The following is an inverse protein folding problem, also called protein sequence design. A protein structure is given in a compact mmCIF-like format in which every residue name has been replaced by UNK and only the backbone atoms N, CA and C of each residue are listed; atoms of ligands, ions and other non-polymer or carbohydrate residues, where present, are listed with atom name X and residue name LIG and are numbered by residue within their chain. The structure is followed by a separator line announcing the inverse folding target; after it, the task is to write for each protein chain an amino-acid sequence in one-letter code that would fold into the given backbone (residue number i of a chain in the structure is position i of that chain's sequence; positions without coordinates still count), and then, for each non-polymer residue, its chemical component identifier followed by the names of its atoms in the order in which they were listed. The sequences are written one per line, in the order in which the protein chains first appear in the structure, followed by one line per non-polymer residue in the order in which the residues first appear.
data_IF_985370955348
#
_entry.id   IF_985370955348
#
_cell.length_a   1.000
_cell.length_b   1.000
_cell.length_c   1.000
_cell.angle_alpha   90.00
_cell.angle_beta   90.00
_cell.angle_gamma   90.00
#
_symmetry.space_group_name_H-M   'P 1'
#
loop_
_entity.id
_entity.type
_entity.pdbx_description
1 polymer ?
#
# COMPACT_ATOMS: atom_id res chain seq x y z
N UNK A 1 15.84 0.23 -3.74
CA UNK A 1 15.40 -0.89 -4.06
C UNK A 1 14.09 -1.73 -3.53
N UNK A 2 13.61 -1.78 -5.07
CA UNK A 2 11.90 -0.83 -5.33
C UNK A 2 10.96 -2.16 -5.29
N UNK A 3 10.25 -2.28 -4.35
CA UNK A 3 8.88 -3.28 -4.62
C UNK A 3 8.01 -3.20 -5.54
N UNK A 4 8.31 -1.85 -6.57
CA UNK A 4 7.07 -2.07 -7.53
C UNK A 4 7.92 -1.62 -8.61
N UNK A 5 8.14 -1.92 -10.02
CA UNK A 5 8.65 -2.05 -11.07
C UNK A 5 8.13 -0.21 -11.56
N UNK A 6 9.16 0.62 -11.44
CA UNK A 6 9.22 2.38 -11.67
C UNK A 6 10.02 2.29 -13.03
N UNK A 7 9.33 2.49 -14.01
CA UNK A 7 9.45 2.69 -15.51
C UNK A 7 11.06 3.07 -15.84
N UNK A 8 11.66 3.55 -14.99
CA UNK A 8 12.61 4.45 -14.94
C UNK A 8 14.41 3.85 -14.43
N UNK A 9 14.01 2.60 -13.85
CA UNK A 9 14.84 1.89 -13.02
C UNK A 9 14.96 0.12 -13.09
N UNK A 10 14.78 -0.71 -14.11
CA UNK A 10 14.83 -2.02 -14.33
C UNK A 10 16.06 -2.67 -12.93
N UNK A 11 16.76 -2.06 -12.77
CA UNK A 11 18.10 -2.58 -12.45
C UNK A 11 17.35 -3.07 -11.08
N UNK A 12 16.70 -2.61 -10.41
CA UNK A 12 16.12 -2.54 -8.53
C UNK A 12 15.13 -2.86 -8.24
N UNK A 13 14.10 -3.80 -9.25
CA UNK A 13 13.18 -4.06 -8.97
C UNK A 13 13.05 -5.34 -8.38
N UNK A 14 12.42 -5.99 -7.36
CA UNK A 14 12.04 -6.88 -6.77
C UNK A 14 10.72 -7.62 -6.58
N UNK A 15 10.79 -8.38 -7.83
CA UNK A 15 9.55 -9.08 -8.77
C UNK A 15 8.96 -10.07 -7.44
N UNK A 16 10.14 -10.74 -6.67
CA UNK A 16 9.77 -11.82 -5.63
C UNK A 16 8.99 -11.02 -4.37
N UNK A 17 9.25 -10.11 -4.01
CA UNK A 17 8.38 -9.43 -2.98
C UNK A 17 6.73 -8.91 -3.46
N UNK A 18 6.94 -8.46 -4.64
CA UNK A 18 5.35 -8.17 -5.11
C UNK A 18 5.12 -9.39 -5.15
N UNK A 19 5.64 -10.65 -5.25
CA UNK A 19 4.80 -11.48 -5.87
C UNK A 19 4.38 -12.39 -4.30
N UNK A 20 5.13 -11.81 -3.50
CA UNK A 20 4.87 -12.59 -1.73
C UNK A 20 3.62 -11.64 -1.41
N UNK A 21 3.73 -10.42 -1.87
CA UNK A 21 2.43 -9.28 -1.68
C UNK A 21 1.02 -9.82 -1.63
N UNK A 22 1.04 -9.81 -3.24
CA UNK A 22 0.42 -10.60 -3.94
C UNK A 22 -0.65 -11.93 -3.40
N UNK A 23 0.29 -12.94 -2.86
CA UNK A 23 0.46 -14.28 -2.64
C UNK A 23 -0.04 -13.62 -1.10
N UNK A 24 0.20 -12.88 -0.20
CA UNK A 24 -0.12 -12.59 1.15
C UNK A 24 -1.66 -11.99 1.30
N UNK A 25 -1.55 -10.94 0.62
CA UNK A 25 -3.08 -10.69 0.35
C UNK A 25 -3.99 -11.57 -0.18
N UNK A 26 -3.68 -12.70 -1.23
CA UNK A 26 -5.08 -13.69 -1.12
C UNK A 26 -5.52 -14.60 -0.21
N UNK A 27 -4.49 -14.73 0.94
CA UNK A 27 -4.93 -15.87 1.75
C UNK A 27 -6.01 -15.47 3.01
N UNK A 28 -5.60 -13.98 3.28
CA UNK A 28 -6.69 -13.96 4.06
C UNK A 28 -8.07 -13.00 3.87
N UNK A 29 -7.60 -11.78 2.94
CA UNK A 29 -8.37 -10.79 2.41
C UNK A 29 -8.95 -10.65 1.18
N UNK A 30 -8.41 -11.65 0.41
CA UNK A 30 -8.81 -11.85 -0.95
C UNK A 30 -8.33 -10.71 -1.90
N UNK A 31 -7.42 -10.02 -1.51
CA UNK A 31 -7.35 -8.52 -1.95
C UNK A 31 -6.05 -8.75 -3.09
N UNK A 32 -5.64 -9.86 -3.76
CA UNK A 32 -5.04 -10.18 -4.93
C UNK A 32 -5.39 -9.12 -6.08
N UNK A 33 -6.67 -9.15 -6.11
CA UNK A 33 -6.70 -8.59 -7.85
C UNK A 33 -6.95 -7.25 -7.73
N UNK A 34 -6.88 -6.49 -6.73
CA UNK A 34 -6.56 -5.13 -6.02
C UNK A 34 -5.01 -4.79 -6.11
N UNK A 35 -4.47 -5.34 -5.28
CA UNK A 35 -2.49 -5.17 -5.37
C UNK A 35 -2.50 -5.09 -7.06
N UNK A 36 -3.13 -6.38 -7.61
CA UNK A 36 -2.47 -6.33 -9.23
C UNK A 36 -2.95 -5.49 -10.15
N UNK A 37 -4.15 -4.84 -9.61
CA UNK A 37 -4.44 -3.62 -10.42
C UNK A 37 -4.02 -2.29 -10.28
N UNK A 38 -3.53 -2.30 -9.03
CA UNK A 38 -3.14 -1.26 -8.60
C UNK A 38 -1.33 -0.94 -9.20
N UNK A 39 -0.69 -2.27 -9.51
CA UNK A 39 0.45 -2.54 -10.26
C UNK A 39 0.08 -2.43 -11.38
N UNK A 40 -1.01 -2.83 -12.21
CA UNK A 40 -1.19 -2.57 -13.46
C UNK A 40 -1.62 -0.84 -14.18
N UNK A 41 -2.12 -0.17 -12.83
CA UNK A 41 -2.46 0.99 -13.70
C UNK A 41 -1.41 2.14 -13.24
N UNK A 42 -0.35 1.46 -12.11
CA UNK A 42 0.87 2.05 -11.75
C UNK A 42 2.21 2.09 -13.14
N UNK A 43 2.38 1.35 -13.89
CA UNK A 43 2.84 0.90 -14.36
C UNK A 43 2.75 1.45 -16.14
N UNK A 44 1.10 1.42 -16.09
CA UNK A 44 0.61 2.05 -17.52
C UNK A 44 0.77 3.42 -17.46
N UNK A 45 0.20 3.76 -16.70
CA UNK A 45 0.18 5.18 -16.51
C UNK A 45 0.80 6.27 -15.60
N UNK A 46 2.01 5.40 -15.02
CA UNK A 46 2.55 6.52 -14.04
C UNK A 46 1.99 6.84 -12.46
N UNK A 47 3.23 7.22 -11.30
CA UNK A 47 2.31 7.46 -10.22
C UNK A 47 2.07 8.50 -10.30
N UNK A 48 1.85 9.54 -11.07
CA UNK A 48 1.06 10.93 -11.17
C UNK A 48 -0.51 10.20 -11.13
N UNK A 49 -0.80 9.27 -11.84
CA UNK A 49 -2.35 8.90 -12.14
C UNK A 49 -3.04 8.37 -10.85
N UNK A 50 -2.10 7.49 -10.05
CA UNK A 50 -2.73 7.36 -8.83
C UNK A 50 -3.01 8.86 -7.46
N UNK A 51 -2.76 9.95 -8.28
CA UNK A 51 -2.72 10.65 -7.66
C UNK A 51 -4.37 11.15 -7.20
N UNK A 52 -4.96 12.31 -6.70
CA UNK A 52 -6.49 12.25 -5.72
C UNK A 52 -7.79 12.86 -6.63
N UNK A 53 -7.09 13.31 -8.20
CA UNK A 53 -8.29 13.33 -8.97
C UNK A 53 -8.70 12.50 -10.14
N UNK A 54 -8.47 11.09 -10.37
CA UNK A 54 -8.84 10.18 -10.93
C UNK A 54 -9.76 9.20 -10.52
N UNK A 55 -11.29 9.70 -10.57
CA UNK A 55 -12.17 9.26 -9.85
C UNK A 55 -12.62 7.96 -10.53
N UNK A 56 -11.97 7.08 -11.21
CA UNK A 56 -12.43 6.32 -11.88
C UNK A 56 -12.77 5.52 -10.85
N UNK A 57 -13.78 4.40 -11.57
CA UNK A 57 -14.08 3.01 -10.93
C UNK A 57 -13.09 1.98 -10.05
N UNK A 58 -11.82 2.02 -11.28
CA UNK A 58 -11.00 0.74 -11.84
C UNK A 58 -9.77 1.50 -10.70
N UNK A 59 -9.69 2.87 -10.11
CA UNK A 59 -8.82 3.30 -9.05
C UNK A 59 -8.92 2.80 -7.67
N UNK A 60 -10.76 3.72 -7.91
CA UNK A 60 -11.34 2.99 -6.41
C UNK A 60 -11.35 1.47 -5.83
N UNK A 61 -11.12 0.39 -6.64
CA UNK A 61 -11.21 -1.07 -6.66
C UNK A 61 -9.76 -1.66 -6.24
N UNK A 62 -8.26 -0.37 -6.63
CA UNK A 62 -7.02 -0.37 -7.00
C UNK A 62 -6.34 -0.52 -5.31
N UNK A 63 -5.57 -1.31 -5.22
CA UNK A 63 -4.83 -0.92 -3.93
C UNK A 63 -2.77 -0.82 -4.84
N UNK A 64 -2.42 0.99 -4.17
CA UNK A 64 -1.61 1.16 -4.25
C UNK A 64 -0.30 0.81 -3.73
N UNK A 65 0.61 -0.63 -4.25
CA UNK A 65 1.89 -0.64 -3.23
C UNK A 65 2.81 0.10 -4.01
N UNK A 66 3.68 1.04 -3.25
CA UNK A 66 4.94 1.74 -4.16
C UNK A 66 5.85 2.05 -3.07
N UNK A 67 7.38 1.16 -3.63
CA UNK A 67 8.62 1.48 -3.09
C UNK A 67 8.46 3.13 -3.36
N UNK A 68 8.50 4.16 -2.66
CA UNK A 68 8.67 5.95 -2.86
C UNK A 68 10.37 6.08 -2.96
N UNK A 69 10.98 5.96 -4.27
CA UNK A 69 12.10 6.67 -4.24
C UNK A 69 11.89 8.46 -3.88
N UNK A 70 11.18 8.78 -3.86
CA UNK A 70 10.41 10.23 -3.34
C UNK A 70 9.96 10.67 -2.46
N UNK A 71 10.23 10.30 -0.65
CA UNK A 71 10.70 10.84 0.20
C UNK A 71 9.51 11.41 0.48
N UNK A 72 8.32 11.21 0.91
CA UNK A 72 6.98 11.36 1.60
C UNK A 72 6.95 11.26 2.88
N UNK A 73 7.61 9.85 3.10
CA UNK A 73 7.28 9.30 4.93
C UNK A 73 8.28 8.91 5.65
N UNK A 74 8.15 8.16 6.41
CA UNK A 74 9.52 7.85 7.26
C UNK A 74 10.49 6.68 6.92
N UNK A 75 10.08 5.76 5.81
CA UNK A 75 10.72 4.48 5.05
C UNK A 75 11.61 5.15 4.32
N UNK A 76 11.92 6.30 3.73
CA UNK A 76 12.63 6.79 2.78
C UNK A 76 14.09 6.81 3.80
N UNK A 77 14.26 7.59 5.04
CA UNK A 77 15.59 7.45 5.93
C UNK A 77 15.92 5.83 6.58
N UNK A 78 14.79 5.16 6.44
CA UNK A 78 14.90 3.73 7.01
C UNK A 78 15.80 3.15 5.86
N UNK A 79 15.15 2.84 4.44
CA UNK A 79 16.01 2.24 3.72
C UNK A 79 16.98 2.55 2.88
N UNK A 80 17.39 4.08 3.07
CA UNK A 80 18.31 5.09 2.85
C UNK A 80 19.29 3.98 3.93
N UNK A 81 19.05 4.66 5.28
CA UNK A 81 20.55 4.50 6.35
C UNK A 81 20.75 3.20 6.49
N UNK A 82 19.91 1.91 6.08
CA UNK A 82 20.18 0.76 6.79
C UNK A 82 20.23 0.18 5.23
N UNK A 83 20.25 0.61 3.96
CA UNK A 83 20.33 -0.58 2.96
C UNK A 83 18.87 -1.53 2.70
N UNK A 84 18.08 -1.41 3.39
CA UNK A 84 16.49 -2.06 3.83
C UNK A 84 16.10 -2.13 2.41
N UNK A 85 14.88 -2.90 2.14
CA UNK A 85 13.63 -2.82 1.36
C UNK A 85 12.53 -2.21 2.27
N UNK A 86 12.19 -1.62 1.55
CA UNK A 86 10.84 -0.56 2.06
C UNK A 86 9.40 -0.40 1.50
N UNK A 87 8.63 -0.86 2.19
CA UNK A 87 7.30 -0.48 1.37
C UNK A 87 6.22 0.73 2.20
N UNK A 88 5.61 1.45 0.67
CA UNK A 88 4.58 1.75 1.15
C UNK A 88 3.15 1.06 1.15
N UNK A 89 2.05 1.49 1.88
CA UNK A 89 0.96 1.03 1.39
C UNK A 89 -0.16 1.76 1.60
N UNK A 90 -0.98 2.30 0.38
CA UNK A 90 -2.11 3.22 0.52
C UNK A 90 -3.09 3.12 -1.00
N UNK A 91 -4.41 3.70 -0.86
CA UNK A 91 -5.50 3.37 -1.93
C UNK A 91 -4.99 4.98 -2.79
N UNK A 92 -4.85 5.68 -2.68
CA UNK A 92 -4.59 6.95 -3.09
C UNK A 92 -3.23 7.61 -3.12
N UNK A 93 -2.59 8.35 -3.78
CA UNK A 93 -1.41 9.00 -3.86
C UNK A 93 -1.01 9.82 -3.65
N UNK A 94 -1.47 11.44 -2.23
CA UNK A 94 -1.29 12.97 -2.89
C UNK A 94 -2.34 13.33 -1.78
N UNK A 95 -2.61 12.64 -1.14
CA UNK A 95 -3.85 12.95 0.27
C UNK A 95 -5.18 13.32 0.12
N UNK A 96 -6.05 13.19 0.86
CA UNK A 96 -7.16 13.46 0.78
C UNK A 96 -7.44 15.10 0.84
N UNK A 97 -8.21 16.13 -0.18
CA UNK A 97 -8.45 17.19 -0.32
C UNK A 97 -8.47 18.21 1.01
N UNK A 98 -8.45 17.27 2.49
CA UNK A 98 -8.15 17.90 3.70
C UNK A 98 -6.96 17.94 4.43
N UNK A 99 -6.21 17.12 3.32
CA UNK A 99 -4.54 16.94 4.38
C UNK A 99 -4.21 18.40 4.66
N UNK A 100 -3.24 17.92 6.03
CA UNK A 100 -3.22 18.50 6.68
C UNK A 100 -3.80 19.91 6.72
N UNK A 101 -5.16 20.15 6.57
CA UNK A 101 -5.73 21.27 6.86
C UNK A 101 -6.98 20.95 8.00
N UNK A 102 -7.61 21.84 8.45
CA UNK A 102 -8.69 22.00 10.02
C UNK A 102 -9.53 20.86 9.50
N UNK A 103 -10.10 20.71 8.24
CA UNK A 103 -11.08 19.09 7.94
C UNK A 103 -10.44 18.11 7.96
N UNK A 104 -9.29 17.78 7.99
CA UNK A 104 -8.52 16.83 8.61
C UNK A 104 -9.34 15.90 9.83
N UNK A 105 -10.53 15.79 9.86
CA UNK A 105 -10.73 14.74 10.82
C UNK A 105 -11.30 13.83 11.07
N UNK A 106 -11.59 12.98 12.25
CA UNK A 106 -12.00 11.61 11.91
C UNK A 106 -13.64 11.42 11.44
N UNK A 107 -14.14 12.78 11.86
CA UNK A 107 -15.66 12.66 11.12
C UNK A 107 -15.77 12.68 9.54
N UNK A 108 -15.09 13.75 9.22
CA UNK A 108 -14.53 13.57 7.65
C UNK A 108 -14.24 12.32 7.11
N UNK A 109 -13.36 11.76 7.99
CA UNK A 109 -12.55 10.36 7.47
C UNK A 109 -13.85 9.63 7.15
N UNK A 110 -14.40 9.25 8.21
CA UNK A 110 -15.76 8.23 7.88
C UNK A 110 -16.73 8.83 6.57
N UNK A 111 -16.88 10.16 7.10
CA UNK A 111 -17.63 10.29 5.74
C UNK A 111 -17.15 10.27 4.13
N UNK A 112 -15.89 9.88 4.27
CA UNK A 112 -15.25 9.79 3.02
C UNK A 112 -15.05 8.33 2.62
N UNK A 113 -15.60 7.55 4.00
CA UNK A 113 -15.54 6.22 3.71
C UNK A 113 -16.41 5.39 3.25
N UNK A 114 -17.46 6.20 3.05
CA UNK A 114 -18.95 5.32 2.90
C UNK A 114 -18.96 5.06 1.53
N UNK A 115 -19.34 4.22 1.19
CA UNK A 115 -20.11 3.23 -0.11
C UNK A 115 -21.12 2.86 -0.48
N UNK A 116 -21.74 2.80 -1.42
CA UNK A 116 -22.77 2.01 -1.91
C UNK A 116 -23.00 0.51 -0.78
N UNK A 117 -21.71 0.31 0.13
CA UNK A 117 -22.35 -0.99 0.36
C UNK A 117 -21.88 -1.19 2.00
N UNK A 118 -21.40 0.00 2.15
CA UNK A 118 -21.11 -0.14 4.04
C UNK A 118 -20.94 1.47 4.15
N UNK A 119 -21.51 1.74 5.74
CA UNK A 119 -21.05 2.94 6.52
C UNK A 119 -19.64 3.47 6.03
N UNK A 120 -19.43 4.61 6.63
CA UNK A 120 -17.97 4.91 6.91
C UNK A 120 -17.54 4.02 8.36
N UNK A 121 -18.05 3.81 9.36
CA UNK A 121 -16.98 3.43 10.38
C UNK A 121 -16.93 1.73 10.02
N UNK A 122 -18.10 1.15 8.98
CA UNK A 122 -17.99 -0.04 8.84
C UNK A 122 -16.75 -0.06 7.85
N UNK A 123 -15.91 0.52 6.87
CA UNK A 123 -15.56 0.50 6.03
C UNK A 123 -13.55 1.25 6.68
N UNK A 124 -13.98 1.80 7.25
CA UNK A 124 -12.83 2.51 8.38
C UNK A 124 -12.18 0.97 9.32
N UNK A 125 -13.58 0.27 10.24
CA UNK A 125 -12.60 -0.60 10.72
C UNK A 125 -12.29 -2.10 10.12
N UNK A 126 -13.05 -1.92 8.89
CA UNK A 126 -12.77 -3.26 7.73
C UNK A 126 -11.35 -2.95 7.22
N UNK A 127 -10.77 -1.87 6.86
CA UNK A 127 -9.48 -1.27 6.07
C UNK A 127 -8.65 -1.42 7.45
N UNK A 128 -9.09 -0.87 8.36
CA UNK A 128 -7.73 -1.59 9.74
C UNK A 128 -7.54 -2.71 9.98
N UNK A 129 -8.67 -4.19 10.00
CA UNK A 129 -8.56 -5.60 10.31
C UNK A 129 -7.86 -5.73 8.89
N UNK A 130 -8.26 -5.58 7.90
CA UNK A 130 -7.29 -5.95 6.34
C UNK A 130 -5.82 -5.95 6.36
N UNK A 131 -5.52 -4.25 6.52
CA UNK A 131 -3.72 -3.89 6.56
C UNK A 131 -3.28 -4.36 8.25
N UNK A 132 -3.98 -4.61 9.43
CA UNK A 132 -3.11 -5.18 10.06
C UNK A 132 -2.87 -6.92 10.11
N UNK A 133 -4.09 -7.34 9.51
CA UNK A 133 -3.89 -9.06 9.24
C UNK A 133 -2.77 -9.54 8.42
N UNK A 134 -2.38 -8.51 6.79
CA UNK A 134 -1.53 -8.43 5.89
C UNK A 134 -0.15 -7.71 6.36
N UNK A 135 -0.33 -7.42 7.46
CA UNK A 135 1.01 -7.07 7.70
C UNK A 135 2.15 -8.26 8.32
N UNK A 136 0.54 -8.59 9.71
CA UNK A 136 1.12 -9.85 10.56
C UNK A 136 1.41 -11.29 9.63
N UNK A 137 0.91 -11.31 8.93
CA UNK A 137 1.12 -12.48 8.00
C UNK A 137 2.55 -12.21 7.17
N UNK A 138 2.88 -10.88 6.30
CA UNK A 138 4.24 -10.64 6.02
C UNK A 138 5.17 -10.42 6.56
N UNK A 139 5.03 -9.89 8.09
CA UNK A 139 6.42 -10.61 9.29
C UNK A 139 6.59 -12.02 9.59
N UNK A 140 5.37 -12.71 9.23
CA UNK A 140 6.08 -14.20 9.47
C UNK A 140 6.59 -15.04 8.44
N UNK A 141 6.14 -14.57 7.78
CA UNK A 141 6.61 -14.99 5.91
C UNK A 141 7.55 -14.70 5.74
N UNK A 142 8.48 -13.32 6.16
CA UNK A 142 9.58 -12.83 5.97
C UNK A 142 10.67 -13.20 7.12
N UNK A 143 9.70 -14.00 8.40
CA UNK A 143 10.75 -14.47 8.95
C UNK A 143 10.84 -16.04 8.79
N UNK A 144 11.41 -16.35 7.63
CA UNK A 144 11.89 -17.84 7.20
C UNK A 144 13.11 -18.19 7.42
N UNK A 145 13.87 -17.74 8.33
CA UNK A 145 14.91 -17.73 8.93
C UNK A 145 14.83 -17.73 10.45
N UNK A 146 14.06 -18.72 11.32
CA UNK A 146 13.34 -18.57 12.95
C UNK A 146 15.11 -17.86 13.59
N UNK A 147 14.78 -16.86 14.68
CA UNK A 147 16.12 -16.65 14.84
C UNK A 147 15.95 -17.65 16.57
N UNK A 148 16.60 -18.77 16.39
CA UNK A 148 17.21 -19.28 17.74
C UNK A 148 17.38 -18.56 18.60
N UNK A 149 16.82 -18.75 19.74
CA UNK A 149 18.00 -18.49 21.19
C UNK A 149 18.84 -19.54 21.27
N UNK A 150 19.47 -18.63 21.21
CA UNK A 150 21.22 -19.66 21.42
C UNK A 150 21.33 -19.35 22.99
N UNK A 151 20.33 -19.70 23.78
CA UNK A 151 20.88 -19.86 25.04
C UNK A 151 21.07 -20.83 25.80
#
# INVERSE_FOLDING_TARGET
MDIIPETDNQINEQWPMVRLAEWIGSNNNDIAEALRLGREIYHTEGYASMKDVDSSDQKRLSISVHESQRGRSDYERIADQLGVVSMDFGSLTGGSDCYHGPCDTLETMIDMMVTDNGTGVQNLVESFDLISWWLFNLAMYLDETPIYNES
#
